data_IF_140876084601
#
_entry.id   IF_140876084601
#
_cell.length_a   1.000
_cell.length_b   1.000
_cell.length_c   1.000
_cell.angle_alpha   90.00
_cell.angle_beta   90.00
_cell.angle_gamma   90.00
#
_symmetry.space_group_name_H-M   'P 1'
#
loop_
_entity.id
_entity.type
_entity.pdbx_description
1 polymer ?
#
# COMPACT_ATOMS: atom_id res chain seq x y z
N UNK A 1 -26.96 -5.17 21.72
CA UNK A 1 -26.18 -4.07 21.75
C UNK A 1 -25.82 -4.26 19.76
N UNK A 2 -26.19 -3.47 19.32
CA UNK A 2 -26.60 -3.57 17.73
C UNK A 2 -24.52 -3.70 16.89
N UNK A 3 -24.55 -4.42 16.08
CA UNK A 3 -23.28 -5.08 15.51
C UNK A 3 -23.10 -3.93 14.14
N UNK A 4 -23.96 -3.05 14.43
CA UNK A 4 -23.85 -1.75 12.97
C UNK A 4 -22.19 -0.84 13.52
N UNK A 5 -22.60 -0.38 15.25
CA UNK A 5 -21.51 0.30 15.87
C UNK A 5 -19.83 -0.71 15.89
N UNK A 6 -19.51 -1.83 15.71
CA UNK A 6 -18.05 -1.98 15.69
C UNK A 6 -17.31 -2.21 14.52
N UNK A 7 -17.96 -2.08 12.99
CA UNK A 7 -17.45 -1.20 11.68
C UNK A 7 -17.36 -0.15 11.32
N UNK A 8 -17.73 0.53 12.80
CA UNK A 8 -17.50 2.37 12.39
C UNK A 8 -16.15 2.25 12.16
N UNK A 9 -15.22 2.37 11.48
CA UNK A 9 -13.88 2.93 11.38
C UNK A 9 -13.39 4.39 11.79
N UNK A 10 -14.04 4.87 12.81
CA UNK A 10 -14.13 6.02 13.52
C UNK A 10 -12.58 7.05 12.85
N UNK A 11 -10.74 5.92 13.42
CA UNK A 11 -9.38 6.75 12.87
C UNK A 11 -10.00 7.29 11.35
N UNK A 12 -10.52 5.84 11.08
CA UNK A 12 -10.40 6.35 8.83
C UNK A 12 -11.43 7.84 9.09
N UNK A 13 -12.68 7.68 9.43
CA UNK A 13 -13.73 9.14 9.45
C UNK A 13 -13.03 10.32 9.94
N UNK A 14 -12.49 10.18 10.87
CA UNK A 14 -11.29 11.34 11.71
C UNK A 14 -10.31 11.41 10.73
N UNK A 15 -9.55 10.56 10.31
CA UNK A 15 -8.58 11.17 9.05
C UNK A 15 -8.84 11.53 8.23
N UNK A 16 -10.26 11.17 7.27
CA UNK A 16 -11.03 11.54 6.44
C UNK A 16 -11.08 13.18 6.82
N UNK A 17 -11.83 13.41 7.91
CA UNK A 17 -12.28 15.20 8.22
C UNK A 17 -10.71 16.21 8.51
N UNK A 18 -9.82 15.10 9.15
CA UNK A 18 -8.67 16.44 9.12
C UNK A 18 -8.09 16.58 7.94
N UNK A 19 -7.80 15.47 6.66
CA UNK A 19 -7.40 15.96 5.68
C UNK A 19 -8.27 16.69 4.82
N UNK A 20 -9.58 16.73 5.25
CA UNK A 20 -10.59 17.76 4.66
C UNK A 20 -10.30 19.11 5.00
N UNK A 21 -10.12 18.90 6.57
CA UNK A 21 -10.04 20.70 6.88
C UNK A 21 -8.58 21.27 7.42
N UNK A 22 -7.60 20.06 7.04
CA UNK A 22 -6.12 20.88 7.65
C UNK A 22 -4.80 20.49 6.85
N UNK A 23 -5.13 19.00 6.61
CA UNK A 23 -4.17 18.78 5.63
C UNK A 23 -4.57 18.28 4.05
N UNK A 24 -5.26 19.22 3.45
CA UNK A 24 -5.93 18.96 1.76
C UNK A 24 -4.83 18.51 0.74
N UNK A 25 -3.79 19.03 0.82
CA UNK A 25 -2.49 18.38 0.16
C UNK A 25 -2.51 16.97 0.07
N UNK A 26 -2.67 16.17 1.36
CA UNK A 26 -2.45 14.67 1.30
C UNK A 26 -3.20 13.56 0.20
N UNK A 27 -4.30 14.56 0.01
CA UNK A 27 -5.46 14.17 -1.24
C UNK A 27 -5.59 14.33 -2.43
N UNK A 28 -3.83 15.16 -2.60
CA UNK A 28 -4.04 15.47 -4.74
C UNK A 28 -3.13 15.00 -4.40
N UNK A 29 -3.58 13.52 -5.70
CA UNK A 29 -2.02 13.18 -6.06
C UNK A 29 -0.89 13.99 -6.93
N UNK A 30 0.15 13.72 -6.84
CA UNK A 30 1.06 14.28 -7.30
C UNK A 30 1.32 13.88 -9.03
N UNK A 31 0.97 12.76 -9.45
CA UNK A 31 0.36 11.94 -10.45
C UNK A 31 -0.78 11.36 -10.64
N UNK A 32 -1.82 11.60 -11.75
CA UNK A 32 -2.99 10.96 -12.01
C UNK A 32 -2.40 10.27 -13.48
N UNK A 33 -2.51 8.99 -13.50
CA UNK A 33 -2.83 8.21 -14.71
C UNK A 33 -3.86 7.07 -14.85
N UNK A 34 -3.63 6.51 -15.99
CA UNK A 34 -4.71 5.19 -16.40
C UNK A 34 -4.32 4.01 -15.31
N UNK A 35 -3.33 3.80 -15.66
CA UNK A 35 -2.80 2.88 -14.45
C UNK A 35 -0.99 2.46 -14.78
N UNK A 36 -0.83 1.29 -14.02
CA UNK A 36 0.94 1.35 -13.68
C UNK A 36 1.58 0.83 -14.72
N UNK A 37 0.98 0.99 -15.77
CA UNK A 37 1.71 0.85 -16.66
C UNK A 37 2.61 2.22 -17.61
N UNK A 38 1.68 3.75 -17.09
CA UNK A 38 1.87 4.57 -17.85
C UNK A 38 2.73 5.21 -17.00
N UNK A 39 3.55 4.94 -15.80
CA UNK A 39 4.19 5.65 -14.88
C UNK A 39 5.89 5.19 -15.54
N UNK A 40 6.21 6.21 -15.84
CA UNK A 40 7.95 6.54 -15.42
C UNK A 40 8.32 6.24 -14.44
N UNK A 41 8.75 4.84 -14.28
CA UNK A 41 9.44 4.84 -12.95
C UNK A 41 10.88 5.23 -12.76
N UNK A 42 12.22 5.27 -13.40
CA UNK A 42 13.17 6.10 -13.96
C UNK A 42 13.06 7.52 -13.32
N UNK A 43 12.37 8.23 -13.82
CA UNK A 43 11.51 9.89 -13.44
C UNK A 43 11.19 9.70 -12.57
N UNK A 44 9.97 8.60 -11.86
CA UNK A 44 10.33 8.99 -10.26
C UNK A 44 11.43 8.96 -9.47
N UNK A 45 12.18 7.93 -9.72
CA UNK A 45 13.43 7.44 -9.23
C UNK A 45 14.30 8.72 -9.00
N UNK A 46 14.31 9.27 -10.29
CA UNK A 46 15.42 10.58 -10.42
C UNK A 46 14.82 11.54 -9.91
N UNK A 47 13.69 11.82 -9.67
CA UNK A 47 12.88 12.68 -9.06
C UNK A 47 13.19 12.90 -7.64
N UNK A 48 13.54 11.83 -7.06
CA UNK A 48 14.31 11.62 -5.40
C UNK A 48 13.62 10.99 -4.73
N UNK A 49 12.16 10.14 -4.89
CA UNK A 49 11.41 8.74 -4.37
C UNK A 49 12.70 8.02 -4.10
N UNK A 50 12.27 7.42 -2.99
CA UNK A 50 13.42 6.07 -1.95
C UNK A 50 12.75 4.78 -2.68
N UNK A 51 11.44 4.48 -2.48
CA UNK A 51 11.02 3.02 -2.17
C UNK A 51 9.85 2.75 -2.93
N UNK A 52 8.87 2.63 -3.11
CA UNK A 52 7.41 2.16 -3.76
C UNK A 52 6.92 1.02 -3.31
N UNK A 53 5.60 1.99 -2.47
CA UNK A 53 3.75 1.01 -1.71
C UNK A 53 2.91 1.05 -2.51
N UNK A 54 2.69 -0.33 -2.68
CA UNK A 54 1.41 -0.95 -3.11
C UNK A 54 0.48 -1.12 -2.43
N UNK A 55 -1.09 -1.01 -2.77
CA UNK A 55 -2.28 -1.36 -2.58
C UNK A 55 -2.30 -3.01 -3.37
N UNK A 56 -2.67 -3.57 -2.38
CA UNK A 56 -2.94 -4.85 -3.16
C UNK A 56 -4.42 -4.89 -4.01
N UNK A 57 -5.65 -4.85 -3.52
CA UNK A 57 -7.10 -4.90 -4.41
C UNK A 57 -7.31 -4.13 -4.79
N UNK A 58 -7.65 -3.79 -6.47
CA UNK A 58 -7.86 -2.93 -7.07
C UNK A 58 -6.63 -2.13 -7.60
N UNK A 59 -5.74 -2.43 -7.38
CA UNK A 59 -4.34 -1.64 -7.90
C UNK A 59 -3.21 -2.68 -8.17
N UNK A 60 -2.52 -3.76 -8.00
CA UNK A 60 -2.32 -4.85 -8.39
C UNK A 60 -2.90 -6.10 -8.51
N UNK A 61 -4.31 -6.56 -7.76
CA UNK A 61 -4.79 -7.42 -8.22
C UNK A 61 -6.56 -6.86 -8.32
N UNK A 62 -7.13 -7.69 -9.25
CA UNK A 62 -8.67 -7.86 -9.54
C UNK A 62 -9.36 -8.38 -7.92
N UNK A 63 -10.13 -7.50 -7.49
CA UNK A 63 -10.71 -7.78 -6.42
C UNK A 63 -10.62 -8.88 -5.86
N UNK A 64 -10.40 -9.08 -4.45
CA UNK A 64 -10.52 -10.62 -4.02
C UNK A 64 -9.67 -11.97 -4.62
N UNK A 65 -8.26 -11.23 -5.92
CA UNK A 65 -7.36 -12.27 -6.57
C UNK A 65 -6.05 -12.20 -5.46
N UNK A 66 -5.66 -13.36 -5.73
CA UNK A 66 -4.09 -13.63 -5.49
C UNK A 66 -3.16 -13.15 -6.41
N UNK A 67 -3.41 -13.56 -7.80
CA UNK A 67 -2.74 -12.80 -8.70
C UNK A 67 -2.17 -11.86 -9.12
N UNK A 68 -1.10 -11.31 -9.42
CA UNK A 68 -0.90 -9.77 -10.39
C UNK A 68 -1.66 -9.93 -11.62
N UNK A 69 -2.29 -8.78 -11.69
CA UNK A 69 -2.98 -8.65 -13.00
C UNK A 69 -1.66 -8.62 -14.32
N UNK A 70 -1.81 -9.82 -14.93
CA UNK A 70 -0.82 -10.09 -16.27
C UNK A 70 -0.32 -9.14 -17.04
N UNK A 71 -1.36 -7.52 -17.10
CA UNK A 71 -1.09 -6.53 -17.42
C UNK A 71 -0.07 -5.49 -17.21
N UNK A 72 0.09 -5.91 -15.87
CA UNK A 72 0.49 -4.91 -14.84
C UNK A 72 1.90 -5.56 -14.50
N UNK A 73 2.04 -6.60 -14.61
CA UNK A 73 3.71 -7.42 -14.31
C UNK A 73 4.85 -6.95 -14.76
N UNK A 74 4.38 -6.64 -16.06
CA UNK A 74 6.51 -5.85 -16.40
C UNK A 74 6.65 -4.07 -16.14
N UNK A 75 5.49 -4.01 -15.64
CA UNK A 75 5.59 -2.57 -15.16
C UNK A 75 6.01 -2.61 -13.64
N UNK A 76 5.61 -3.58 -13.10
CA UNK A 76 6.14 -4.02 -11.56
C UNK A 76 7.50 -4.31 -11.54
N UNK A 77 7.72 -5.42 -12.58
CA UNK A 77 9.12 -5.43 -12.85
C UNK A 77 10.43 -4.45 -13.26
N UNK A 78 9.89 -3.68 -13.97
CA UNK A 78 10.42 -2.15 -14.23
C UNK A 78 10.65 -1.45 -13.04
N UNK A 79 9.24 -0.88 -12.11
CA UNK A 79 9.51 -0.49 -11.02
C UNK A 79 10.13 -0.96 -9.87
N UNK A 80 10.33 -2.55 -10.10
CA UNK A 80 11.79 -3.63 -8.49
C UNK A 80 12.85 -3.41 -9.28
N UNK A 81 13.28 -2.85 -10.74
CA UNK A 81 14.54 -2.78 -11.55
C UNK A 81 15.11 -1.37 -11.44
N UNK A 82 14.23 -0.31 -11.44
CA UNK A 82 14.17 1.42 -11.14
C UNK A 82 14.39 1.38 -9.90
N UNK A 83 14.15 0.67 -8.70
CA UNK A 83 14.50 1.09 -7.24
C UNK A 83 14.89 0.19 -6.30
N UNK A 84 15.37 -0.77 -7.37
CA UNK A 84 16.29 -1.69 -6.54
C UNK A 84 15.87 -3.03 -5.53
N UNK A 85 14.78 -3.25 -6.05
CA UNK A 85 13.80 -4.07 -4.69
C UNK A 85 13.36 -3.68 -3.97
N UNK A 86 13.33 -2.08 -3.66
CA UNK A 86 13.19 -1.31 -2.41
C UNK A 86 11.42 -1.11 -2.38
N UNK A 87 10.21 -2.20 -2.66
CA UNK A 87 9.33 -2.51 -2.79
C UNK A 87 8.21 -3.15 -2.03
N UNK A 88 7.72 -2.33 -1.05
CA UNK A 88 6.44 -3.18 -0.31
C UNK A 88 4.47 -3.02 -0.86
N UNK A 89 3.87 -4.02 -0.43
CA UNK A 89 2.41 -4.56 -0.78
C UNK A 89 2.24 -4.36 0.52
N UNK A 90 0.76 -3.08 1.23
CA UNK A 90 0.61 -2.81 1.90
C UNK A 90 -1.29 -2.95 1.76
N UNK A 91 -1.77 -3.81 2.46
CA UNK A 91 -2.93 -4.51 2.14
C UNK A 91 -3.67 -4.00 3.49
N UNK A 92 -5.46 -4.21 3.32
CA UNK A 92 -5.95 -4.06 4.17
C UNK A 92 -6.66 -5.66 4.58
N UNK A 93 -6.72 -6.51 3.80
CA UNK A 93 -7.04 -7.80 3.79
C UNK A 93 -5.60 -8.92 3.84
N UNK A 94 -4.61 -8.71 2.78
CA UNK A 94 -3.73 -9.45 3.88
C UNK A 94 -2.51 -8.56 4.72
N UNK A 95 -1.74 -9.29 5.50
CA UNK A 95 -0.96 -8.90 6.78
C UNK A 95 -1.33 -8.10 8.02
N UNK A 96 -2.44 -7.67 7.77
CA UNK A 96 -3.41 -6.84 8.14
C UNK A 96 -3.93 -8.01 9.87
N UNK A 97 -3.28 -7.88 11.04
CA UNK A 97 -3.47 -8.77 11.92
C UNK A 97 -4.82 -9.18 12.51
N UNK A 98 -5.84 -8.64 12.24
CA UNK A 98 -7.24 -8.65 12.05
C UNK A 98 -7.48 -9.54 11.54
N UNK A 99 -7.47 -9.96 10.29
CA UNK A 99 -7.72 -10.31 8.52
C UNK A 99 -6.94 -12.02 8.56
N UNK A 100 -5.78 -11.57 8.58
CA UNK A 100 -4.38 -12.15 8.70
C UNK A 100 -3.92 -12.52 9.72
N UNK A 101 -4.36 -12.95 10.59
CA UNK A 101 -3.52 -13.37 12.30
C UNK A 101 -2.27 -14.08 11.99
N UNK A 102 -2.20 -14.91 10.61
CA UNK A 102 -1.15 -15.95 11.09
C UNK A 102 -0.06 -15.34 9.70
N UNK A 103 -0.51 -14.61 8.52
CA UNK A 103 0.60 -13.84 7.54
C UNK A 103 0.20 -14.96 6.80
N UNK A 104 -0.64 -15.88 6.81
CA UNK A 104 -0.36 -16.88 5.43
C UNK A 104 -0.69 -15.98 4.22
N UNK A 105 -1.96 -14.86 3.86
CA UNK A 105 -2.40 -14.42 2.88
C UNK A 105 -1.02 -13.49 2.06
N UNK A 106 -0.56 -13.08 3.05
CA UNK A 106 0.56 -12.31 2.65
C UNK A 106 1.46 -13.24 2.60
N UNK A 107 2.29 -14.04 2.63
CA UNK A 107 3.15 -14.95 2.42
C UNK A 107 3.02 -15.13 0.83
N UNK A 108 1.58 -15.69 0.87
CA UNK A 108 1.07 -16.07 -0.77
C UNK A 108 1.30 -14.88 -1.42
N UNK A 109 1.18 -13.92 -1.38
CA UNK A 109 1.32 -12.61 -1.93
C UNK A 109 2.97 -11.97 -2.13
N UNK A 110 4.06 -12.93 -1.03
CA UNK A 110 5.25 -12.32 -1.19
C UNK A 110 5.72 -13.70 -2.48
N UNK A 111 5.48 -14.85 -1.91
CA UNK A 111 5.18 -16.21 -2.93
C UNK A 111 5.13 -15.97 -4.27
N UNK A 112 3.89 -14.92 -4.78
CA UNK A 112 3.69 -14.67 -6.16
C UNK A 112 4.21 -13.32 -6.68
N UNK A 113 4.75 -12.79 -5.70
CA UNK A 113 4.68 -11.12 -6.43
C UNK A 113 6.54 -10.92 -6.39
N UNK A 114 7.25 -11.39 -5.69
CA UNK A 114 8.23 -11.52 -4.83
C UNK A 114 8.42 -9.87 -4.21
N UNK A 115 7.92 -9.65 -3.94
CA UNK A 115 7.59 -8.36 -2.93
C UNK A 115 7.21 -8.80 -1.66
N UNK A 116 7.42 -7.70 -0.48
CA UNK A 116 7.41 -7.83 0.67
C UNK A 116 5.80 -7.69 0.59
N UNK A 117 5.06 -7.90 1.52
CA UNK A 117 4.09 -7.65 2.03
C UNK A 117 4.18 -7.60 3.25
N UNK A 118 3.65 -6.14 4.10
CA UNK A 118 3.84 -5.61 5.22
C UNK A 118 2.73 -6.32 6.06
N UNK A 119 3.14 -6.56 7.30
CA UNK A 119 2.54 -7.16 8.58
C UNK A 119 2.04 -5.79 9.81
N UNK A 120 1.11 -6.07 10.01
CA UNK A 120 0.94 -4.43 10.31
C UNK A 120 -0.73 -4.60 11.70
N UNK A 121 -0.58 -4.01 12.33
CA UNK A 121 -1.60 -4.02 13.43
C UNK A 121 -2.96 -3.21 13.40
N UNK A 122 -3.13 -2.16 12.29
CA UNK A 122 -4.05 -0.86 12.25
C UNK A 122 -4.37 -0.70 10.75
N UNK A 123 -5.87 -1.15 10.77
CA UNK A 123 -6.34 -0.58 9.31
C UNK A 123 -5.82 0.61 8.90
N UNK A 124 -5.36 0.39 7.58
CA UNK A 124 -5.04 1.89 6.61
C UNK A 124 -6.74 2.69 6.49
N UNK A 125 -6.32 4.08 6.70
CA UNK A 125 -5.43 4.64 6.96
C UNK A 125 -5.20 5.10 8.30
N UNK A 126 -5.83 4.44 9.48
CA UNK A 126 -5.52 4.61 10.72
C UNK A 126 -4.56 4.34 11.10
N UNK A 127 -3.82 3.59 10.82
CA UNK A 127 -2.38 3.23 11.60
C UNK A 127 -1.15 4.14 11.39
N UNK A 128 -0.23 3.77 12.36
CA UNK A 128 0.90 4.65 12.01
C UNK A 128 1.52 4.36 10.87
N UNK A 129 2.88 5.04 11.02
CA UNK A 129 3.87 5.04 9.31
C UNK A 129 5.27 3.40 9.78
N UNK A 130 4.70 2.77 11.29
CA UNK A 130 6.30 2.80 11.97
C UNK A 130 6.77 0.65 11.15
N UNK A 131 5.49 0.15 10.69
CA UNK A 131 5.93 -0.84 9.71
C UNK A 131 6.74 -0.52 8.43
N UNK A 132 6.45 1.03 8.04
CA UNK A 132 6.87 1.14 6.46
C UNK A 132 8.04 1.83 6.70
N UNK A 133 8.33 2.21 8.09
CA UNK A 133 9.80 3.31 8.48
C UNK A 133 10.85 2.23 9.36
N UNK A 134 10.32 0.82 9.42
CA UNK A 134 11.34 -0.16 9.66
C UNK A 134 11.59 -1.24 9.20
N UNK A 135 10.54 -1.32 7.65
CA UNK A 135 10.56 -1.71 6.47
C UNK A 135 11.87 -1.46 5.79
N UNK A 136 11.57 0.01 5.39
CA UNK A 136 12.43 1.10 4.61
C UNK A 136 13.97 1.42 4.97
N UNK A 137 14.12 0.89 6.24
CA UNK A 137 14.72 2.24 6.97
C UNK A 137 14.87 3.31 7.19
N UNK A 138 14.01 4.08 7.29
CA UNK A 138 13.57 5.47 7.11
C UNK A 138 12.92 5.78 7.99
N UNK A 139 13.36 7.37 8.45
CA UNK A 139 12.06 8.04 9.40
C UNK A 139 11.39 8.72 8.34
N UNK A 140 10.00 8.51 8.15
CA UNK A 140 9.24 9.39 7.47
C UNK A 140 9.16 10.92 8.36
N UNK A 141 9.41 11.85 8.02
CA UNK A 141 9.41 13.13 7.99
C UNK A 141 8.44 13.81 8.54
N UNK A 142 7.65 13.21 10.22
CA UNK A 142 6.45 13.72 10.75
C UNK A 142 5.90 14.92 10.97
#
# INVERSE_FOLDING_TARGET
>A
MSKLLQNFNVAGTTLFFHILTSEQQLAVPHLSVRDLRWIDWSALKAAGFKACVFDKDNTLCEPFAVDIDQKLRGSVEACRAAFGGKLAIYSNSAGLQQYDPKGEEAEALEAAFDIHCLRHRDKKPAGSCDELEAHFGCELLG
#
